data_IF_981629150097
#
_entry.id   IF_981629150097
#
_cell.length_a   1.000
_cell.length_b   1.000
_cell.length_c   1.000
_cell.angle_alpha   90.00
_cell.angle_beta   90.00
_cell.angle_gamma   90.00
#
_symmetry.space_group_name_H-M   'P 1'
#
loop_
_entity.id
_entity.type
_entity.pdbx_description
1 polymer ?
#
# COMPACT_ATOMS: atom_id res chain seq x y z
N UNK A 1 7.91 31.51 -8.77
CA UNK A 1 8.45 29.91 -8.63
C UNK A 1 7.06 29.11 -9.47
N UNK A 2 7.46 28.06 -10.44
CA UNK A 2 7.08 27.25 -10.71
C UNK A 2 5.81 26.20 -9.69
N UNK A 3 4.79 26.31 -9.33
CA UNK A 3 3.87 25.44 -8.93
C UNK A 3 3.69 23.92 -9.69
N UNK A 4 4.78 23.31 -9.52
CA UNK A 4 4.39 21.68 -9.93
C UNK A 4 2.87 21.88 -9.39
N UNK A 5 2.11 21.94 -10.17
CA UNK A 5 0.73 20.92 -9.60
C UNK A 5 1.11 19.66 -9.97
N UNK A 6 1.68 18.40 -9.36
CA UNK A 6 2.27 17.26 -8.97
C UNK A 6 0.73 16.64 -9.20
N UNK A 7 0.69 16.52 -10.76
CA UNK A 7 -0.86 15.43 -11.10
C UNK A 7 -0.59 14.61 -10.13
N UNK A 8 -1.67 14.91 -9.15
CA UNK A 8 -1.80 13.52 -8.67
C UNK A 8 -2.48 11.93 -9.27
N UNK A 9 -1.06 10.95 -9.53
CA UNK A 9 -1.53 9.98 -10.26
C UNK A 9 -3.22 9.57 -10.21
N UNK A 10 -3.64 9.24 -11.23
CA UNK A 10 -4.81 8.48 -10.67
C UNK A 10 -4.78 6.83 -10.35
N UNK A 11 -5.99 6.05 -9.72
CA UNK A 11 -5.68 5.15 -9.25
C UNK A 11 -5.36 3.99 -10.51
N UNK A 12 -5.79 4.07 -12.04
CA UNK A 12 -5.27 3.10 -12.62
C UNK A 12 -3.68 3.69 -13.51
N UNK A 13 -3.71 5.15 -13.28
CA UNK A 13 -2.24 5.60 -13.71
C UNK A 13 -0.91 4.81 -12.80
N UNK A 14 -1.26 4.86 -11.63
CA UNK A 14 -0.95 3.89 -10.68
C UNK A 14 -0.52 2.61 -10.20
N UNK A 15 -1.45 1.69 -10.83
CA UNK A 15 -1.58 0.12 -10.95
C UNK A 15 -0.77 -0.06 -12.38
N UNK A 16 -0.97 0.89 -13.96
CA UNK A 16 -0.37 0.22 -14.65
C UNK A 16 1.65 0.88 -14.65
N UNK A 17 1.82 1.94 -13.78
CA UNK A 17 2.69 1.80 -13.86
C UNK A 17 3.81 0.67 -12.69
N UNK A 18 2.65 0.11 -11.99
CA UNK A 18 3.28 -1.05 -11.00
C UNK A 18 3.46 -1.86 -12.08
N UNK A 19 2.48 -2.34 -12.77
CA UNK A 19 2.62 -3.85 -13.24
C UNK A 19 3.97 -3.35 -14.62
N UNK A 20 4.14 -1.70 -15.08
CA UNK A 20 5.05 -2.18 -15.76
C UNK A 20 6.53 -1.79 -14.96
N UNK A 21 6.87 -1.59 -13.73
CA UNK A 21 7.46 -1.78 -12.73
C UNK A 21 7.75 -3.78 -12.17
N UNK A 22 6.54 -4.16 -12.43
CA UNK A 22 6.57 -5.58 -12.02
C UNK A 22 6.74 -6.50 -13.06
N UNK A 23 7.13 -6.16 -14.46
CA UNK A 23 6.90 -7.00 -15.93
C UNK A 23 7.83 -8.20 -15.61
N UNK A 24 8.89 -8.30 -14.82
CA UNK A 24 10.02 -9.31 -14.81
C UNK A 24 9.72 -9.82 -13.78
N UNK A 25 9.32 -9.69 -12.71
CA UNK A 25 8.70 -10.77 -11.40
C UNK A 25 7.53 -11.47 -12.25
N UNK A 26 6.34 -11.05 -13.07
CA UNK A 26 5.78 -11.70 -13.40
C UNK A 26 6.19 -12.42 -15.14
N UNK A 27 7.72 -12.52 -15.09
CA UNK A 27 7.81 -13.47 -16.47
C UNK A 27 8.37 -14.30 -15.37
N UNK A 28 8.86 -14.45 -14.25
CA UNK A 28 9.68 -15.48 -13.12
C UNK A 28 8.71 -16.51 -12.36
N UNK A 29 7.30 -16.20 -12.61
CA UNK A 29 6.41 -16.25 -11.72
C UNK A 29 4.74 -16.35 -12.73
N UNK A 30 4.81 -16.63 -13.92
CA UNK A 30 3.56 -16.71 -15.39
C UNK A 30 2.45 -17.70 -14.54
N UNK A 31 2.54 -18.19 -13.11
CA UNK A 31 1.55 -18.82 -12.93
C UNK A 31 0.62 -18.39 -11.99
N UNK A 32 1.59 -17.16 -11.49
CA UNK A 32 0.61 -16.42 -10.66
C UNK A 32 0.31 -14.34 -11.40
N UNK A 33 -0.81 -14.22 -10.79
CA UNK A 33 -1.73 -12.98 -11.49
C UNK A 33 -0.73 -12.01 -10.52
N UNK A 34 0.06 -11.21 -10.50
CA UNK A 34 0.34 -10.25 -9.95
C UNK A 34 -0.29 -8.96 -9.97
N UNK A 35 -1.04 -8.84 -10.79
CA UNK A 35 -1.75 -7.90 -11.01
C UNK A 35 -2.89 -7.74 -10.41
N UNK A 36 -3.87 -8.90 -10.46
CA UNK A 36 -5.34 -8.94 -9.65
C UNK A 36 -4.88 -9.48 -7.99
N UNK A 37 -3.75 -9.77 -7.83
CA UNK A 37 -2.99 -10.63 -6.75
C UNK A 37 -2.75 -9.78 -5.29
N UNK A 38 -2.14 -9.14 -6.11
CA UNK A 38 -1.27 -7.60 -5.33
C UNK A 38 -1.33 -6.45 -6.12
N UNK A 39 -1.39 -6.03 -7.10
CA UNK A 39 -1.19 -4.98 -7.46
C UNK A 39 -2.07 -3.79 -7.26
N UNK A 40 -3.35 -4.39 -7.78
CA UNK A 40 -4.42 -3.81 -7.83
C UNK A 40 -5.43 -3.61 -6.16
N UNK A 41 -5.27 -4.72 -5.28
CA UNK A 41 -5.15 -4.60 -4.05
C UNK A 41 -4.62 -3.51 -3.36
N UNK A 42 -2.82 -3.32 -3.51
CA UNK A 42 -2.15 -2.78 -2.77
C UNK A 42 -2.48 -0.80 -3.13
N UNK A 43 -3.04 -1.27 -4.58
CA UNK A 43 -2.69 0.39 -5.04
C UNK A 43 -4.37 1.09 -4.70
N UNK A 44 -5.68 -0.01 -4.41
CA UNK A 44 -6.32 0.13 -4.02
C UNK A 44 -6.67 0.69 -2.61
N UNK A 45 -5.78 -0.23 -1.67
CA UNK A 45 -5.87 0.26 -0.07
C UNK A 45 -5.13 1.44 -0.34
N UNK A 46 -3.93 1.96 -0.85
CA UNK A 46 -3.10 3.08 -0.66
C UNK A 46 -4.03 4.18 -0.72
N UNK A 47 -4.79 4.32 -2.25
CA UNK A 47 -5.69 5.50 -2.77
C UNK A 47 -7.06 5.41 -1.25
N UNK A 48 -7.67 4.49 -1.31
CA UNK A 48 -8.54 4.44 0.36
C UNK A 48 -8.13 4.83 1.11
N UNK A 49 -6.95 4.57 1.70
CA UNK A 49 -6.28 4.92 3.14
C UNK A 49 -6.32 6.75 2.59
N UNK A 50 -5.48 7.02 1.31
CA UNK A 50 -5.63 9.00 1.25
C UNK A 50 -7.06 8.85 1.23
N UNK A 51 -8.19 8.48 0.74
CA UNK A 51 -9.06 9.36 0.42
C UNK A 51 -10.22 9.34 1.86
N UNK A 52 -10.17 7.82 2.95
CA UNK A 52 -10.78 8.15 3.75
C UNK A 52 -10.29 8.34 5.38
N UNK A 53 -8.93 8.10 5.19
CA UNK A 53 -8.39 8.50 6.39
C UNK A 53 -7.84 10.15 6.84
N UNK A 54 -8.43 10.65 7.76
CA UNK A 54 -7.66 11.84 8.17
C UNK A 54 -5.92 12.03 8.15
N UNK A 55 -5.64 13.42 8.28
CA UNK A 55 -3.33 12.93 8.34
C UNK A 55 -3.15 12.27 9.26
N UNK A 56 -3.72 12.67 10.33
CA UNK A 56 -3.43 12.16 12.20
C UNK A 56 -3.50 10.62 11.93
N UNK A 57 -5.00 10.40 11.51
CA UNK A 57 -5.22 8.19 11.52
C UNK A 57 -4.36 7.83 10.70
N UNK A 58 -4.09 9.01 9.19
CA UNK A 58 -3.09 8.13 8.18
C UNK A 58 -1.53 8.20 9.13
N UNK A 59 -1.02 9.24 9.53
CA UNK A 59 -0.04 8.55 10.12
C UNK A 59 0.36 7.97 11.44
N UNK A 60 -0.52 7.71 11.90
CA UNK A 60 -1.03 6.46 13.24
C UNK A 60 -0.87 4.97 12.36
N UNK A 61 -1.69 5.02 11.76
CA UNK A 61 -2.01 3.58 9.82
C UNK A 61 -0.04 3.43 10.09
N UNK A 62 0.28 4.18 9.54
CA UNK A 62 1.66 4.47 8.99
C UNK A 62 2.98 4.08 10.12
N UNK A 63 2.80 4.52 11.29
CA UNK A 63 3.53 4.35 12.80
C UNK A 63 2.95 2.99 12.72
N UNK A 64 2.17 1.89 12.71
CA UNK A 64 1.92 0.88 13.26
C UNK A 64 2.35 -0.24 11.89
N UNK A 65 2.09 -0.02 10.48
CA UNK A 65 3.03 -0.51 9.49
C UNK A 65 4.53 -0.46 9.51
N UNK A 66 5.02 0.84 10.22
CA UNK A 66 6.43 0.75 10.02
C UNK A 66 7.21 0.11 11.32
N UNK A 67 6.16 -0.19 12.19
CA UNK A 67 6.35 -1.10 13.22
C UNK A 67 6.43 -2.90 13.13
N UNK A 68 5.74 -2.93 12.49
CA UNK A 68 5.16 -4.42 12.01
C UNK A 68 6.38 -4.59 10.79
N UNK A 69 6.87 -3.94 10.22
CA UNK A 69 7.62 -4.22 9.25
C UNK A 69 9.41 -4.44 10.34
N UNK A 70 9.25 -3.21 11.05
CA UNK A 70 11.13 -3.53 11.91
C UNK A 70 10.56 -4.66 12.80
N UNK A 71 9.42 -4.99 12.96
CA UNK A 71 9.87 -6.49 14.07
C UNK A 71 9.27 -7.84 13.72
N UNK A 72 9.53 -7.71 11.98
CA UNK A 72 9.27 -9.00 11.35
C UNK A 72 9.58 -10.39 11.82
N UNK A 73 10.89 -10.33 12.81
CA UNK A 73 11.61 -11.30 13.42
C UNK A 73 10.87 -11.56 14.68
N UNK A 74 10.20 -11.06 15.07
CA UNK A 74 8.63 -11.50 16.20
C UNK A 74 7.46 -11.35 15.68
N UNK A 75 7.06 -12.51 15.38
CA UNK A 75 5.65 -12.49 14.79
C UNK A 75 4.74 -12.24 15.35
N UNK A 76 4.69 -12.20 16.59
CA UNK A 76 3.92 -11.98 17.16
C UNK A 76 3.42 -10.63 17.91
N UNK A 77 4.08 -9.65 17.47
CA UNK A 77 4.34 -8.01 17.86
C UNK A 77 4.33 -7.21 16.41
N UNK A 78 4.67 -8.08 14.84
CA UNK A 78 4.29 -7.77 13.89
C UNK A 78 2.70 -7.95 13.79
N UNK A 79 2.37 -9.25 14.12
CA UNK A 79 0.80 -9.77 14.03
C UNK A 79 0.02 -8.60 14.54
N UNK A 80 0.27 -8.44 15.90
CA UNK A 80 -0.63 -7.22 16.65
C UNK A 80 -0.04 -5.34 15.73
N UNK A 81 0.80 -5.34 15.30
CA UNK A 81 1.07 -4.01 14.77
C UNK A 81 0.12 -4.06 13.12
N UNK A 82 0.21 -4.90 12.91
CA UNK A 82 -0.81 -5.54 12.30
C UNK A 82 -2.33 -5.20 12.45
N UNK A 83 -2.28 -5.39 13.22
CA UNK A 83 -4.09 -5.47 13.29
C UNK A 83 -4.61 -4.33 14.06
N UNK A 84 -3.52 -3.36 14.48
CA UNK A 84 -3.68 -2.11 14.83
C UNK A 84 -3.74 -1.28 13.88
N UNK A 85 -3.01 -1.37 12.84
CA UNK A 85 -2.93 -0.67 11.25
C UNK A 85 -3.89 -0.71 10.77
N UNK A 86 -4.47 -2.39 10.69
CA UNK A 86 -6.02 -2.37 10.25
C UNK A 86 -6.97 -1.74 11.06
N UNK A 87 -6.88 -1.63 12.54
CA UNK A 87 -8.38 -0.76 13.40
C UNK A 87 -8.87 0.67 12.24
N UNK A 88 -7.78 0.84 11.53
CA UNK A 88 -8.01 2.51 11.16
C UNK A 88 -8.48 2.51 9.74
N UNK A 89 -8.72 1.51 9.24
CA UNK A 89 -9.44 0.77 7.93
C UNK A 89 -10.53 0.23 8.10
N UNK A 90 -11.17 0.11 9.40
CA UNK A 90 -12.47 -0.59 9.71
C UNK A 90 -13.48 0.94 8.91
N UNK A 91 -14.70 0.57 8.26
CA UNK A 91 -15.73 1.79 8.25
C UNK A 91 -15.78 2.36 9.59
#
# INVERSE_FOLDING_TARGET
>A
MSSKQLYEKTREQSISDFEAQTKDLQKEHPDIDFKAVVIEPTMNLMFDIKENLTEDERKKHEEYITRMLQNTGNLFKAEKYLWQARDYLRP
#
